data_IF_053058227093
#
_entry.id   IF_053058227093
#
_cell.length_a   1.000
_cell.length_b   1.000
_cell.length_c   1.000
_cell.angle_alpha   90.00
_cell.angle_beta   90.00
_cell.angle_gamma   90.00
#
_symmetry.space_group_name_H-M   'P 1'
#
loop_
_entity.id
_entity.type
_entity.pdbx_description
1 polymer ?
#
# COMPACT_ATOMS: atom_id res chain seq x y z
N UNK A 1 11.14 -11.50 -17.51
CA UNK A 1 12.06 -10.33 -17.58
C UNK A 1 11.44 -9.18 -18.77
N UNK A 2 11.03 -8.12 -18.22
CA UNK A 2 10.79 -6.98 -19.82
C UNK A 2 12.03 -6.33 -19.85
N UNK A 3 12.07 -6.30 -21.38
CA UNK A 3 13.22 -5.86 -21.84
C UNK A 3 13.09 -4.17 -22.06
N UNK A 4 14.12 -3.23 -22.64
CA UNK A 4 13.78 -1.63 -23.34
C UNK A 4 12.91 -1.72 -24.00
N UNK A 5 13.36 -2.79 -25.59
CA UNK A 5 13.27 -2.58 -26.60
C UNK A 5 11.23 -3.17 -26.16
N UNK A 6 10.87 -3.84 -25.81
CA UNK A 6 9.62 -4.43 -25.28
C UNK A 6 8.79 -2.82 -24.76
N UNK A 7 9.35 -2.27 -23.68
CA UNK A 7 8.99 -1.13 -23.57
C UNK A 7 8.77 0.28 -24.63
N UNK A 8 9.40 0.10 -25.21
CA UNK A 8 9.63 1.13 -26.52
C UNK A 8 8.24 0.69 -27.21
N UNK A 9 8.17 -0.68 -27.74
CA UNK A 9 7.20 -1.01 -28.42
C UNK A 9 6.13 -1.14 -27.87
N UNK A 10 5.44 -1.08 -26.43
CA UNK A 10 4.66 -1.47 -25.72
C UNK A 10 4.31 0.59 -25.37
N UNK A 11 5.05 1.53 -26.09
CA UNK A 11 5.10 2.82 -25.83
C UNK A 11 4.06 3.56 -26.98
N UNK A 12 4.15 2.53 -28.09
CA UNK A 12 3.63 2.84 -29.54
C UNK A 12 2.02 1.86 -29.19
N UNK A 13 1.53 1.56 -28.09
CA UNK A 13 0.48 0.86 -28.54
C UNK A 13 -0.69 1.69 -27.66
N UNK A 14 -2.41 1.31 -27.29
CA UNK A 14 -2.97 1.70 -26.63
C UNK A 14 -3.42 0.84 -25.47
N UNK A 15 -2.46 0.01 -25.00
CA UNK A 15 -1.83 -0.63 -23.58
C UNK A 15 -2.54 0.22 -22.32
N UNK A 16 -3.42 -0.07 -21.85
CA UNK A 16 -3.41 0.86 -20.35
C UNK A 16 -3.31 0.44 -18.95
N UNK A 17 -3.29 -0.96 -18.80
CA UNK A 17 -2.68 -2.03 -17.87
C UNK A 17 -2.06 -2.98 -18.21
N UNK A 18 -0.74 -2.92 -17.62
CA UNK A 18 0.08 -3.75 -17.77
C UNK A 18 1.01 -4.37 -16.37
N UNK A 19 0.81 -5.85 -16.28
CA UNK A 19 0.84 -6.15 -15.00
C UNK A 19 2.44 -6.81 -14.67
N UNK A 20 3.27 -6.68 -13.72
CA UNK A 20 4.33 -6.81 -13.79
C UNK A 20 4.66 -7.99 -12.22
N UNK A 21 3.82 -9.19 -12.48
CA UNK A 21 4.31 -10.52 -11.64
C UNK A 21 5.27 -10.86 -11.59
N UNK A 22 5.82 -11.18 -9.98
CA UNK A 22 6.97 -11.46 -9.54
C UNK A 22 6.44 -12.53 -8.47
N UNK A 23 7.20 -13.56 -9.00
CA UNK A 23 7.09 -14.79 -8.08
C UNK A 23 7.87 -15.48 -7.64
N UNK A 24 7.76 -16.89 -7.37
CA UNK A 24 9.13 -17.79 -6.72
C UNK A 24 9.45 -18.42 -7.79
N UNK A 25 9.61 -17.72 -9.25
CA UNK A 25 10.46 -18.47 -10.48
C UNK A 25 10.79 -16.98 -11.06
N UNK A 26 10.54 -15.97 -10.47
CA UNK A 26 11.36 -14.67 -10.67
C UNK A 26 12.84 -14.73 -10.15
N UNK A 27 13.31 -15.62 -11.15
CA UNK A 27 15.04 -15.36 -10.93
C UNK A 27 15.82 -14.16 -11.65
N UNK A 28 16.63 -13.67 -10.97
CA UNK A 28 17.40 -12.46 -12.06
C UNK A 28 16.48 -11.81 -12.43
N UNK A 29 15.66 -10.97 -12.08
CA UNK A 29 15.04 -10.26 -12.51
C UNK A 29 15.95 -8.82 -12.37
N UNK A 30 15.73 -7.80 -13.60
CA UNK A 30 16.43 -6.59 -13.67
C UNK A 30 15.43 -5.59 -13.78
N UNK A 31 15.72 -4.51 -12.98
CA UNK A 31 14.84 -2.98 -13.49
C UNK A 31 15.34 -2.88 -14.40
N UNK A 32 14.28 -1.86 -15.42
CA UNK A 32 14.85 -0.92 -16.34
C UNK A 32 14.36 0.05 -16.10
N UNK A 33 15.80 1.04 -16.24
CA UNK A 33 16.25 2.51 -16.42
C UNK A 33 15.19 3.15 -16.49
N UNK A 34 14.95 4.69 -15.64
CA UNK A 34 13.75 5.39 -15.76
C UNK A 34 14.00 6.42 -17.38
N UNK A 35 15.25 6.33 -17.51
CA UNK A 35 15.12 6.78 -19.05
C UNK A 35 14.23 6.42 -20.10
N UNK A 36 14.00 4.58 -19.95
CA UNK A 36 13.25 4.05 -20.76
C UNK A 36 11.90 4.38 -20.78
N UNK A 37 11.66 3.94 -19.18
CA UNK A 37 10.41 4.27 -18.86
C UNK A 37 9.50 6.12 -18.84
N UNK A 38 10.48 6.79 -18.64
CA UNK A 38 10.27 8.64 -19.24
C UNK A 38 9.72 8.37 -20.63
N UNK A 39 10.47 7.78 -21.17
CA UNK A 39 10.38 7.44 -23.31
C UNK A 39 8.83 6.80 -23.31
N UNK A 40 8.38 5.88 -22.98
CA UNK A 40 7.53 4.92 -22.84
C UNK A 40 6.03 5.90 -22.11
N UNK A 41 6.11 6.42 -21.36
CA UNK A 41 5.17 7.45 -20.66
C UNK A 41 5.02 8.49 -21.59
N UNK A 42 5.76 8.94 -22.05
CA UNK A 42 5.82 10.41 -23.29
C UNK A 42 5.24 9.71 -24.17
N UNK A 43 5.34 8.69 -24.85
CA UNK A 43 4.46 7.88 -25.45
C UNK A 43 3.12 7.39 -25.83
N UNK A 44 2.92 7.12 -24.39
CA UNK A 44 1.65 6.05 -23.87
C UNK A 44 1.30 6.47 -22.11
N UNK A 45 0.85 7.99 -22.53
CA UNK A 45 0.54 8.95 -20.94
C UNK A 45 -0.80 8.07 -20.53
N UNK A 46 -1.67 7.12 -21.07
CA UNK A 46 -2.12 6.47 -20.45
C UNK A 46 -1.76 4.92 -20.13
N UNK A 47 -0.74 4.73 -19.76
CA UNK A 47 0.19 3.44 -18.84
C UNK A 47 -0.21 3.27 -18.04
N UNK A 48 -0.65 2.31 -17.18
CA UNK A 48 -0.58 2.19 -15.98
C UNK A 48 -0.03 0.66 -15.73
N UNK A 49 0.91 1.26 -14.53
CA UNK A 49 1.88 -0.25 -14.23
C UNK A 49 1.51 -0.81 -12.92
N UNK A 50 1.05 -2.19 -12.78
CA UNK A 50 0.73 -2.62 -11.56
C UNK A 50 1.37 -3.78 -11.18
N UNK A 51 2.31 -3.48 -10.32
CA UNK A 51 3.56 -4.66 -9.66
C UNK A 51 2.72 -5.50 -8.93
N UNK A 52 2.71 -6.50 -8.70
CA UNK A 52 1.97 -7.63 -8.14
C UNK A 52 3.13 -8.76 -7.46
N UNK A 53 2.75 -9.25 -6.11
CA UNK A 53 4.24 -10.42 -5.95
C UNK A 53 3.00 -11.45 -5.52
N UNK A 54 3.57 -12.62 -6.04
CA UNK A 54 2.88 -13.77 -5.83
C UNK A 54 3.86 -14.88 -5.01
N UNK A 55 3.20 -15.66 -3.74
CA UNK A 55 3.55 -16.74 -3.73
C UNK A 55 3.01 -17.41 -2.09
N UNK A 56 2.94 -18.62 -1.89
CA UNK A 56 2.42 -19.22 -1.08
C UNK A 56 3.46 -20.35 -0.44
N UNK A 57 4.52 -20.52 -0.73
CA UNK A 57 5.80 -21.35 -0.23
C UNK A 57 6.18 -20.63 1.38
N UNK A 58 6.30 -21.45 2.22
CA UNK A 58 6.94 -21.14 3.37
C UNK A 58 8.54 -21.48 3.24
N UNK A 59 9.56 -20.31 2.79
CA UNK A 59 10.99 -20.39 2.19
C UNK A 59 11.31 -21.49 3.57
N UNK A 60 11.46 -22.26 3.43
CA UNK A 60 12.82 -23.45 4.37
C UNK A 60 14.07 -22.61 4.29
N UNK A 61 14.39 -22.43 5.45
CA UNK A 61 15.61 -22.13 6.23
C UNK A 61 16.70 -20.85 6.01
N UNK A 62 16.50 -20.42 4.35
CA UNK A 62 16.74 -19.22 4.06
C UNK A 62 15.30 -18.23 3.64
N UNK A 63 15.25 -17.33 4.51
CA UNK A 63 14.24 -16.39 4.54
C UNK A 63 14.55 -15.24 2.98
N UNK A 64 14.66 -15.62 1.66
CA UNK A 64 14.70 -15.16 0.92
C UNK A 64 13.20 -13.97 0.50
N UNK A 65 12.94 -13.40 1.34
CA UNK A 65 11.76 -12.19 0.90
C UNK A 65 11.64 -12.32 -0.57
N UNK A 66 10.88 -12.62 -1.47
CA UNK A 66 10.86 -12.30 -3.09
C UNK A 66 11.43 -11.01 -3.33
N UNK A 67 12.83 -11.46 -3.86
CA UNK A 67 13.69 -10.10 -3.96
C UNK A 67 12.90 -9.36 -5.15
N UNK A 68 12.31 -7.88 -4.65
CA UNK A 68 11.48 -6.96 -5.23
C UNK A 68 12.50 -6.56 -6.64
N UNK A 69 11.81 -6.77 -7.87
CA UNK A 69 12.50 -6.33 -8.78
C UNK A 69 11.89 -4.86 -9.12
N UNK A 70 12.41 -3.56 -8.15
CA UNK A 70 11.35 -1.96 -8.47
C UNK A 70 11.96 -1.53 -10.21
N UNK A 71 10.90 -0.84 -10.63
CA UNK A 71 10.98 -0.06 -11.71
C UNK A 71 10.84 0.91 -11.57
N UNK A 72 12.18 1.64 -11.23
CA UNK A 72 11.97 3.48 -10.96
C UNK A 72 11.71 4.45 -12.37
N UNK A 73 10.82 5.31 -12.30
CA UNK A 73 10.48 6.32 -13.20
C UNK A 73 9.09 5.51 -14.07
N UNK A 74 8.60 4.19 -13.79
CA UNK A 74 7.41 3.54 -14.41
C UNK A 74 6.24 4.23 -13.56
N UNK A 75 5.36 4.26 -14.12
CA UNK A 75 4.18 4.94 -14.36
C UNK A 75 3.02 3.81 -13.16
N UNK A 76 3.81 3.28 -11.74
CA UNK A 76 3.36 2.62 -11.01
C UNK A 76 1.54 2.88 -10.24
N UNK A 77 0.99 2.36 -10.65
CA UNK A 77 -0.79 2.85 -9.65
C UNK A 77 -1.14 1.75 -8.72
N UNK A 78 -0.41 0.66 -8.81
CA UNK A 78 -0.72 -0.34 -8.23
C UNK A 78 0.42 -1.08 -7.24
N UNK A 79 0.65 -1.32 -5.93
CA UNK A 79 1.83 -2.44 -5.50
C UNK A 79 0.50 -3.28 -4.64
N UNK A 80 1.03 -4.47 -4.72
CA UNK A 80 0.01 -5.53 -4.67
C UNK A 80 0.74 -6.75 -4.40
N UNK A 81 0.78 -7.22 -3.00
CA UNK A 81 1.10 -8.16 -2.29
C UNK A 81 0.13 -9.54 -2.21
N UNK A 82 0.45 -10.62 -3.17
CA UNK A 82 -0.38 -11.62 -2.64
C UNK A 82 0.05 -13.19 -2.14
N UNK A 83 0.89 -12.51 -1.06
CA UNK A 83 1.30 -13.89 -0.15
C UNK A 83 1.46 -13.56 1.49
N UNK A 84 1.11 -14.73 1.80
CA UNK A 84 1.01 -14.39 3.43
C UNK A 84 2.39 -14.26 4.34
N UNK A 85 3.85 -14.57 3.51
CA UNK A 85 5.04 -14.19 4.03
C UNK A 85 5.57 -12.98 3.65
N UNK A 86 4.73 -12.21 2.82
CA UNK A 86 5.44 -10.72 2.17
C UNK A 86 5.33 -9.91 3.71
N UNK A 87 6.29 -9.38 4.08
CA UNK A 87 6.29 -8.34 5.24
C UNK A 87 6.05 -6.54 4.90
N UNK A 88 5.53 -6.25 5.05
CA UNK A 88 5.67 -4.55 5.14
C UNK A 88 7.31 -4.47 5.97
N UNK A 89 8.43 -3.93 4.91
CA UNK A 89 9.53 -3.41 5.71
C UNK A 89 9.43 -1.88 5.48
N UNK A 90 10.43 -1.14 6.31
CA UNK A 90 10.07 0.69 6.19
C UNK A 90 11.04 0.48 4.99
N UNK A 91 12.28 -0.28 4.82
CA UNK A 91 13.17 0.62 3.77
C UNK A 91 12.65 0.00 2.44
N UNK A 92 11.23 -0.65 2.61
CA UNK A 92 10.36 -0.71 0.77
C UNK A 92 9.54 -0.14 1.08
N UNK A 93 9.19 0.78 1.70
CA UNK A 93 8.43 1.89 1.86
C UNK A 93 8.97 2.89 1.49
N UNK A 94 9.92 3.38 2.04
CA UNK A 94 10.80 4.31 1.47
C UNK A 94 11.46 4.09 0.20
N UNK A 95 11.58 3.10 -0.52
CA UNK A 95 11.49 3.26 -2.12
C UNK A 95 10.49 3.13 -2.88
N UNK A 96 9.35 2.79 -2.10
CA UNK A 96 7.83 2.62 -2.95
C UNK A 96 7.55 3.82 -3.36
N UNK A 97 7.86 5.15 -2.08
CA UNK A 97 7.89 6.78 -1.80
C UNK A 97 8.82 7.21 -2.69
N UNK A 98 9.85 6.87 -2.70
CA UNK A 98 10.68 7.54 -3.69
C UNK A 98 10.66 7.32 -5.27
N UNK A 99 10.24 6.26 -5.54
CA UNK A 99 9.64 5.89 -6.93
C UNK A 99 8.39 6.19 -7.49
N UNK A 100 7.47 5.77 -6.50
CA UNK A 100 6.12 5.75 -6.71
C UNK A 100 5.58 6.60 -6.20
N UNK A 101 5.75 8.10 -5.32
CA UNK A 101 4.92 8.32 -4.39
C UNK A 101 4.10 9.42 -5.14
N UNK A 102 3.81 9.65 -6.36
CA UNK A 102 3.60 11.45 -7.15
C UNK A 102 2.33 10.03 -8.20
N UNK A 103 2.01 8.38 -7.81
CA UNK A 103 1.70 7.81 -8.82
C UNK A 103 0.74 6.53 -8.52
N UNK A 104 1.12 6.68 -7.04
CA UNK A 104 0.56 5.34 -6.58
C UNK A 104 -0.66 5.62 -6.64
N UNK A 105 -1.61 4.78 -6.31
CA UNK A 105 -3.12 4.70 -6.11
C UNK A 105 -4.04 3.97 -5.29
N UNK A 106 -2.89 2.65 -5.61
CA UNK A 106 -3.45 1.33 -4.84
C UNK A 106 -2.06 0.83 -3.97
N UNK A 107 -2.38 0.52 -2.54
CA UNK A 107 -1.34 -0.45 -1.89
C UNK A 107 -2.15 -1.41 -0.89
N UNK A 108 -1.65 -2.61 -1.46
CA UNK A 108 -2.49 -3.97 -0.82
C UNK A 108 -1.76 -4.73 -0.26
N UNK A 109 -1.54 -5.58 0.76
CA UNK A 109 -1.46 -6.77 1.53
C UNK A 109 -2.69 -7.50 1.48
N UNK A 110 -2.55 -8.58 0.76
CA UNK A 110 -3.61 -9.67 0.37
C UNK A 110 -3.27 -10.94 1.35
N UNK A 111 -4.17 -11.58 1.80
CA UNK A 111 -3.83 -13.19 2.86
C UNK A 111 -3.98 -12.68 4.01
N UNK A 112 -4.17 -13.60 4.95
CA UNK A 112 -3.38 -13.65 6.09
C UNK A 112 -2.26 -13.77 6.23
N UNK A 113 -1.00 -13.25 7.34
CA UNK A 113 0.03 -13.27 7.46
C UNK A 113 0.35 -14.42 8.19
N UNK A 114 1.39 -15.32 7.67
CA UNK A 114 1.89 -16.53 8.33
C UNK A 114 3.55 -15.94 8.66
N UNK A 115 3.63 -15.28 9.36
CA UNK A 115 5.13 -14.46 9.65
C UNK A 115 4.97 -14.58 11.59
N UNK A 116 5.70 -13.76 12.28
CA UNK A 116 5.82 -13.23 13.18
C UNK A 116 5.46 -11.52 12.85
N UNK A 117 4.37 -11.59 13.95
CA UNK A 117 3.92 -10.05 13.45
C UNK A 117 4.68 -9.30 14.98
N UNK A 118 4.80 -7.96 14.83
CA UNK A 118 5.33 -7.28 16.07
C UNK A 118 4.81 -6.43 16.88
N UNK A 119 4.53 -6.48 18.05
CA UNK A 119 3.74 -6.27 19.23
C UNK A 119 4.30 -4.62 19.63
N UNK A 120 5.43 -4.20 19.60
CA UNK A 120 5.74 -3.10 20.20
C UNK A 120 5.50 -1.98 18.65
N UNK A 121 5.73 -0.91 19.75
CA UNK A 121 5.07 0.21 18.37
C UNK A 121 5.80 0.66 17.60
N UNK A 122 7.37 0.53 18.21
CA UNK A 122 8.63 0.74 17.33
C UNK A 122 8.87 -0.27 16.79
N UNK A 123 8.54 -1.81 16.79
CA UNK A 123 8.62 -2.57 15.85
C UNK A 123 7.68 -3.19 14.83
N UNK A 124 6.52 -2.17 15.07
CA UNK A 124 5.93 -2.09 13.75
C UNK A 124 5.76 -1.40 12.59
N UNK A 125 4.64 -1.47 11.68
CA UNK A 125 4.74 -0.71 10.65
C UNK A 125 3.88 0.14 10.63
N UNK A 126 3.27 1.00 11.77
CA UNK A 126 2.64 2.17 11.98
C UNK A 126 3.08 3.54 11.24
N UNK A 127 4.40 3.86 11.47
CA UNK A 127 4.85 5.03 10.75
C UNK A 127 5.29 4.47 9.56
N UNK A 128 5.83 3.73 9.27
CA UNK A 128 6.01 3.48 7.62
C UNK A 128 4.30 3.69 6.49
N UNK A 129 3.20 3.06 7.10
CA UNK A 129 2.33 3.03 6.61
C UNK A 129 1.61 5.10 6.61
N UNK A 130 2.04 5.19 7.76
CA UNK A 130 1.78 7.12 7.69
C UNK A 130 2.66 7.58 6.86
N UNK A 131 3.78 7.49 7.02
CA UNK A 131 4.59 8.12 5.87
C UNK A 131 4.10 7.75 3.93
N UNK A 132 3.98 6.47 3.95
CA UNK A 132 3.43 6.22 2.50
C UNK A 132 2.24 7.09 2.62
N UNK A 133 0.94 6.78 3.15
CA UNK A 133 -0.26 7.59 2.78
C UNK A 133 -0.18 9.38 2.98
N UNK A 134 0.97 9.79 3.20
CA UNK A 134 1.23 11.30 3.44
C UNK A 134 2.32 11.66 1.96
N UNK A 135 2.94 10.89 1.78
CA UNK A 135 3.79 10.80 0.45
C UNK A 135 3.28 10.28 -0.77
N UNK A 136 2.16 9.75 -1.07
CA UNK A 136 1.41 9.08 -1.99
C UNK A 136 0.10 9.76 -1.84
N UNK A 137 -0.28 10.71 -2.12
CA UNK A 137 -1.47 11.59 -2.31
C UNK A 137 -2.72 11.34 -3.11
N UNK A 138 -2.34 10.16 -4.34
CA UNK A 138 -3.50 9.98 -4.94
C UNK A 138 -4.17 8.16 -4.44
N UNK A 139 -3.71 7.83 -3.83
CA UNK A 139 -3.93 6.49 -2.80
C UNK A 139 -5.48 6.59 -2.71
N UNK A 140 -6.06 5.77 -3.18
CA UNK A 140 -7.60 5.80 -2.74
C UNK A 140 -7.65 4.44 -2.38
N UNK A 141 -7.31 3.60 -2.57
CA UNK A 141 -7.32 2.12 -2.23
C UNK A 141 -5.99 1.72 -1.15
N UNK A 142 -6.49 1.76 0.32
CA UNK A 142 -5.28 0.69 1.43
C UNK A 142 -5.86 -0.32 1.59
N UNK A 143 -5.10 -2.08 1.73
CA UNK A 143 -5.64 -2.74 2.45
C UNK A 143 -4.00 -3.23 3.12
N UNK A 144 -4.90 -3.21 4.48
CA UNK A 144 -3.34 -3.83 6.01
C UNK A 144 -4.06 -4.84 6.29
N UNK A 145 -2.70 -5.69 7.00
CA UNK A 145 -3.06 -6.92 7.65
C UNK A 145 -1.89 -7.28 8.73
N UNK A 146 -1.21 -5.99 8.70
CA UNK A 146 -0.29 -5.70 9.94
C UNK A 146 -0.64 -5.47 11.29
N UNK A 147 0.00 -5.68 11.94
CA UNK A 147 -0.63 -5.46 12.91
C UNK A 147 -0.45 -3.42 13.33
N UNK A 148 -1.68 -3.32 13.72
CA UNK A 148 -1.36 -1.68 13.74
C UNK A 148 -2.17 -0.96 14.65
N UNK A 149 -2.01 0.10 15.43
CA UNK A 149 -2.56 0.72 16.52
C UNK A 149 -4.31 1.07 16.16
N UNK A 150 -4.83 1.29 17.05
CA UNK A 150 -6.38 2.45 16.58
C UNK A 150 -6.00 3.75 16.32
N UNK A 151 -4.91 4.66 17.09
CA UNK A 151 -4.51 5.92 16.66
C UNK A 151 -4.14 5.50 15.25
N UNK A 152 -3.15 4.56 14.70
CA UNK A 152 -2.60 4.71 13.33
C UNK A 152 -3.89 4.38 12.45
N UNK A 153 -5.02 3.52 12.70
CA UNK A 153 -6.16 3.67 11.55
C UNK A 153 -6.63 5.22 11.40
N UNK A 154 -6.94 5.43 12.44
CA UNK A 154 -7.70 7.23 12.79
C UNK A 154 -7.00 8.34 11.72
N UNK A 155 -4.99 7.85 11.93
CA UNK A 155 -4.55 8.78 11.33
C UNK A 155 -4.07 8.58 9.49
N UNK A 156 -4.61 7.50 9.78
CA UNK A 156 -4.45 7.33 8.13
C UNK A 156 -5.19 7.94 7.23
N UNK A 157 -6.86 7.36 7.90
CA UNK A 157 -8.15 7.84 7.53
C UNK A 157 -7.64 9.47 7.19
N UNK A 158 -7.60 9.69 8.50
CA UNK A 158 -7.45 11.56 8.44
C UNK A 158 -6.59 12.29 7.70
N UNK A 159 -5.56 11.75 7.30
CA UNK A 159 -4.34 11.96 6.33
C UNK A 159 -4.55 11.53 4.90
N UNK A 160 -4.85 10.53 4.59
CA UNK A 160 -5.43 9.57 3.47
C UNK A 160 -6.52 10.65 2.46
N UNK A 161 -6.86 11.99 2.22
CA UNK A 161 -7.76 12.65 1.85
C UNK A 161 -8.35 11.76 0.89
N UNK A 162 -7.84 11.23 -0.01
CA UNK A 162 -8.46 10.48 -1.52
C UNK A 162 -8.59 9.02 -1.41
N UNK A 163 -8.63 8.42 0.06
CA UNK A 163 -8.82 7.18 0.05
C UNK A 163 -10.26 7.00 0.34
N UNK A 164 -11.11 6.04 -0.16
CA UNK A 164 -12.38 5.75 -0.76
C UNK A 164 -12.17 4.21 -0.16
N UNK A 165 -11.18 3.40 -0.50
CA UNK A 165 -11.54 2.09 0.17
C UNK A 165 -10.18 1.60 0.91
N UNK A 166 -10.76 1.86 2.32
CA UNK A 166 -9.44 1.17 3.34
C UNK A 166 -10.23 -0.04 3.83
N UNK A 167 -8.82 -1.08 4.13
CA UNK A 167 -9.52 -2.50 4.56
C UNK A 167 -8.25 -2.92 5.02
N UNK A 168 -8.90 -2.86 7.01
CA UNK A 168 -8.42 -3.54 8.21
C UNK A 168 -8.53 -4.98 8.63
N UNK A 169 -8.00 -5.43 8.93
CA UNK A 169 -8.55 -6.72 9.62
C UNK A 169 -8.57 -6.39 11.02
N UNK A 170 -9.81 -6.74 11.75
CA UNK A 170 -9.98 -6.08 13.07
C UNK A 170 -8.97 -6.93 14.10
N UNK A 171 -8.41 -8.53 14.34
CA UNK A 171 -7.64 -8.80 14.93
C UNK A 171 -6.21 -7.86 14.52
N UNK A 172 -6.00 -7.43 13.64
CA UNK A 172 -4.94 -6.51 13.38
C UNK A 172 -4.54 -5.30 14.33
N UNK A 173 -5.92 -4.84 14.55
CA UNK A 173 -5.67 -3.57 15.11
C UNK A 173 -5.98 -3.71 16.57
N UNK A 174 -4.91 -3.20 17.35
CA UNK A 174 -4.04 -3.03 18.72
C UNK A 174 -5.26 -1.79 19.24
N UNK A 175 -5.91 -2.36 20.56
CA UNK A 175 -6.23 -0.83 21.07
C UNK A 175 -5.10 0.00 22.03
N UNK A 176 -4.72 0.78 21.57
CA UNK A 176 -3.74 1.66 21.77
C UNK A 176 -4.28 3.30 20.86
N UNK A 177 -3.62 4.07 21.98
CA UNK A 177 -3.01 5.38 21.26
C UNK A 177 -1.59 5.46 21.66
N UNK A 178 -0.36 4.92 20.73
CA UNK A 178 0.55 4.60 21.03
C UNK A 178 1.54 5.52 20.42
N UNK A 179 1.07 6.68 19.92
CA UNK A 179 1.15 7.81 18.88
C UNK A 179 1.90 9.21 20.03
N UNK A 180 3.30 9.46 20.20
CA UNK A 180 3.49 10.34 20.87
C UNK A 180 2.92 11.75 20.68
N UNK A 181 2.96 12.89 21.18
CA UNK A 181 2.15 14.09 20.99
C UNK A 181 3.47 14.45 19.63
N UNK A 182 2.87 15.12 18.83
CA UNK A 182 4.05 15.97 17.35
C UNK A 182 3.49 17.14 17.96
N UNK A 183 4.37 18.65 17.92
CA UNK A 183 4.47 19.65 18.26
C UNK A 183 2.95 20.28 16.81
N UNK A 184 3.10 19.42 15.76
CA UNK A 184 2.39 19.86 14.65
C UNK A 184 1.34 19.76 15.11
N UNK A 185 0.70 18.99 15.68
CA UNK A 185 -0.79 18.78 16.20
C UNK A 185 -1.35 19.71 17.57
N UNK A 186 -2.44 20.65 16.94
CA UNK A 186 -3.04 21.30 18.05
C UNK A 186 -3.56 19.97 18.97
N UNK A 187 -3.89 20.58 20.33
CA UNK A 187 -4.18 19.98 21.59
C UNK A 187 -5.51 19.41 21.54
N UNK A 188 -5.84 19.98 20.64
CA UNK A 188 -7.68 19.58 19.99
C UNK A 188 -7.54 18.24 19.50
N UNK A 189 -6.47 18.19 18.11
CA UNK A 189 -6.60 17.48 17.66
C UNK A 189 -5.95 15.80 18.26
N UNK A 190 -5.00 15.97 19.14
CA UNK A 190 -4.17 15.24 19.95
C UNK A 190 -5.46 14.61 21.19
N UNK A 191 -5.62 15.37 21.72
CA UNK A 191 -7.41 14.54 22.33
C UNK A 191 -7.96 13.62 21.79
N UNK A 192 -8.66 14.79 20.73
CA UNK A 192 -9.42 13.60 20.16
C UNK A 192 -9.26 12.47 19.36
N UNK A 193 -7.46 12.44 18.51
CA UNK A 193 -7.27 11.06 18.39
C UNK A 193 -6.70 10.01 19.83
N UNK A 194 -6.46 10.65 21.04
CA UNK A 194 -6.58 9.75 22.24
C UNK A 194 -7.51 9.22 22.66
N UNK A 195 -8.13 9.87 22.52
CA UNK A 195 -10.30 9.81 22.87
C UNK A 195 -11.03 8.45 21.91
N UNK A 196 -10.85 9.04 20.76
CA UNK A 196 -10.89 7.99 19.73
C UNK A 196 -10.54 6.76 19.39
N UNK A 197 -9.40 6.11 19.87
CA UNK A 197 -8.46 5.54 19.81
C UNK A 197 -8.92 4.25 21.10
N UNK A 198 -9.71 4.96 21.82
CA UNK A 198 -9.92 4.01 22.97
C UNK A 198 -11.08 2.69 22.97
N UNK A 199 -11.62 2.60 22.22
CA UNK A 199 -12.44 1.55 21.94
C UNK A 199 -12.81 1.52 20.14
N UNK A 200 -12.99 0.40 19.72
CA UNK A 200 -12.84 -0.30 18.56
C UNK A 200 -13.93 0.63 18.06
N UNK A 201 -15.39 0.80 18.78
CA UNK A 201 -16.17 1.63 17.81
C UNK A 201 -16.37 2.95 17.91
N UNK A 202 -15.28 3.81 18.82
CA UNK A 202 -15.40 5.11 18.79
C UNK A 202 -14.38 5.00 17.40
N UNK A 203 -13.53 4.47 17.43
CA UNK A 203 -12.55 4.39 16.18
C UNK A 203 -13.13 4.17 14.86
N UNK A 204 -14.13 3.29 14.64
CA UNK A 204 -14.85 2.99 13.31
C UNK A 204 -15.93 4.38 13.34
N UNK A 205 -16.75 4.64 13.91
CA UNK A 205 -17.68 5.62 13.92
C UNK A 205 -16.60 6.90 13.35
N UNK A 206 -15.28 7.39 14.01
CA UNK A 206 -14.81 8.33 13.38
C UNK A 206 -14.23 8.35 12.11
N UNK A 207 -13.59 6.60 11.44
CA UNK A 207 -13.00 6.56 10.62
C UNK A 207 -14.25 6.60 9.35
N UNK A 208 -15.35 5.71 9.72
CA UNK A 208 -16.49 6.20 8.38
C UNK A 208 -16.86 7.51 8.56
N UNK A 209 -17.03 8.42 9.54
CA UNK A 209 -17.02 9.84 9.08
C UNK A 209 -16.37 10.45 8.90
N UNK A 210 -14.94 10.15 9.14
CA UNK A 210 -13.69 11.03 7.69
C UNK A 210 -13.82 10.13 6.44
N UNK A 211 -14.54 8.92 6.35
CA UNK A 211 -14.64 8.69 5.01
C UNK A 211 -15.78 8.79 4.21
N UNK A 212 -17.10 9.65 5.08
CA UNK A 212 -17.92 9.75 4.38
C UNK A 212 -19.11 8.52 4.21
N UNK A 213 -18.50 7.50 4.63
CA UNK A 213 -19.56 6.13 4.30
C UNK A 213 -19.21 5.21 5.48
N UNK A 214 -20.52 4.28 5.92
CA UNK A 214 -19.97 3.34 6.68
C UNK A 214 -18.73 2.39 6.86
N UNK A 215 -17.72 2.56 7.59
CA UNK A 215 -16.54 1.80 7.19
C UNK A 215 -16.54 1.17 8.99
N UNK A 216 -16.25 -0.16 8.69
CA UNK A 216 -15.45 -0.75 9.81
C UNK A 216 -14.99 -1.84 9.35
N UNK A 217 -14.31 -2.23 10.74
CA UNK A 217 -12.47 -3.00 10.12
C UNK A 217 -13.27 -5.05 10.31
N UNK A 218 -12.45 -5.46 9.10
CA UNK A 218 -12.76 -6.90 8.53
C UNK A 218 -12.52 -7.85 9.65
N UNK A 219 -13.20 -8.56 9.04
CA UNK A 219 -12.93 -9.68 10.43
C UNK A 219 -12.15 -10.39 9.09
N UNK A 220 -11.03 -11.77 9.73
CA UNK A 220 -10.02 -12.59 8.62
C UNK A 220 -11.22 -13.17 7.69
N UNK A 221 -12.30 -13.36 7.88
CA UNK A 221 -13.37 -14.23 6.78
C UNK A 221 -13.37 -13.26 5.69
N UNK A 222 -14.29 -11.97 5.78
CA UNK A 222 -14.14 -10.73 4.94
C UNK A 222 -12.82 -10.35 4.67
N UNK A 223 -11.99 -10.55 5.40
CA UNK A 223 -10.72 -9.83 4.43
C UNK A 223 -10.08 -10.56 3.46
N UNK A 224 -10.13 -12.40 3.69
CA UNK A 224 -10.22 -12.61 3.08
C UNK A 224 -10.70 -13.10 1.20
N UNK A 225 -12.22 -12.39 1.35
CA UNK A 225 -13.12 -11.95 0.05
C UNK A 225 -12.63 -11.31 -0.50
N UNK A 226 -11.62 -10.14 0.02
CA UNK A 226 -11.65 -8.43 -0.35
C UNK A 226 -11.07 -8.93 -1.79
N UNK A 227 -12.06 -8.13 -2.82
CA UNK A 227 -11.55 -8.20 -3.91
C UNK A 227 -11.87 -6.70 -4.69
N UNK A 228 -10.59 -5.63 -5.17
CA UNK A 228 -11.07 -4.86 -5.56
C UNK A 228 -10.52 -4.58 -7.03
N UNK A 229 -10.50 -3.80 -8.14
CA UNK A 229 -10.59 -3.22 -9.46
C UNK A 229 -9.46 -2.75 -9.02
N UNK A 230 -8.05 -2.92 -9.98
CA UNK A 230 -7.14 -1.87 -9.66
C UNK A 230 -6.62 -1.33 -11.23
N UNK A 231 -7.78 -1.81 -11.88
CA UNK A 231 -7.69 -1.93 -13.35
C UNK A 231 -8.58 -0.10 -12.92
N UNK A 232 -9.38 -0.07 -12.61
CA UNK A 232 -10.13 1.21 -13.03
C UNK A 232 -9.73 2.81 -12.38
N UNK A 233 -9.50 3.57 -13.39
CA UNK A 233 -9.24 4.89 -13.09
C UNK A 233 -9.77 5.60 -12.55
N UNK A 234 -9.20 6.33 -11.22
CA UNK A 234 -9.61 7.61 -10.11
C UNK A 234 -9.62 8.86 -10.41
N UNK A 235 -8.29 8.97 -11.11
CA UNK A 235 -8.15 10.43 -11.36
C UNK A 235 -7.54 10.66 -12.96
N UNK A 236 -8.14 11.42 -14.01
CA UNK A 236 -8.02 11.58 -15.24
C UNK A 236 -6.48 12.90 -15.27
N UNK A 237 -5.89 12.90 -15.93
CA UNK A 237 -4.24 13.67 -16.23
C UNK A 237 -5.19 15.24 -16.16
N UNK A 238 -4.57 15.55 -15.32
CA UNK A 238 -4.65 17.54 -15.54
C UNK A 238 -3.38 17.27 -16.63
N UNK A 239 -3.53 17.60 -17.52
CA UNK A 239 -2.44 18.30 -18.24
C UNK A 239 -1.34 19.50 -17.88
#
# INVERSE_FOLDING_TARGET
>A
NIGADLLELLGETKLQNMYIVQNKFTEGGRSISSKVWSTCRKANPQLRVHLMTEGNQEEGNNKSQIERVWQPGAPVKSIIYDSPYAKIITSEIMQIVTYYGRDLEVFAHKQLPRFHIPRHFHDRVDSSLLLLVRQCPYIHTLMIRENVSTATVLLIAYTAKNLQYFYVRCNAIVLKADWPYNPEWSPEFYSWLCKSSRSYEAMEREVSQILGHRWQALTDKQFRLVNFNVDKQYYMFSS
#
